data_IF_164026461802
#
_entry.id   IF_164026461802
#
_cell.length_a   1.000
_cell.length_b   1.000
_cell.length_c   1.000
_cell.angle_alpha   90.00
_cell.angle_beta   90.00
_cell.angle_gamma   90.00
#
_symmetry.space_group_name_H-M   'P 1'
#
loop_
_entity.id
_entity.type
_entity.pdbx_description
1 polymer ?
#
# COMPACT_ATOMS: atom_id res chain seq x y z
N UNK A 1 -17.59 18.02 -2.08
CA UNK A 1 -16.85 17.30 -2.92
C UNK A 1 -16.43 18.29 -3.95
N UNK A 2 -15.09 18.26 -3.71
CA UNK A 2 -14.17 19.34 -4.75
C UNK A 2 -13.26 18.44 -5.99
N UNK A 3 -13.87 18.56 -7.22
CA UNK A 3 -13.22 18.16 -8.72
C UNK A 3 -12.11 19.03 -8.71
N UNK A 4 -11.92 20.37 -8.47
CA UNK A 4 -10.31 21.21 -8.10
C UNK A 4 -9.44 20.24 -7.68
N UNK A 5 -9.52 19.58 -6.56
CA UNK A 5 -8.87 19.31 -5.55
C UNK A 5 -8.28 17.88 -6.36
N UNK A 6 -9.54 17.23 -6.38
CA UNK A 6 -9.08 15.72 -7.40
C UNK A 6 -8.58 16.06 -8.30
N UNK A 7 -8.46 17.25 -9.32
CA UNK A 7 -7.44 17.88 -10.03
C UNK A 7 -5.94 18.03 -9.92
N UNK A 8 -5.94 18.97 -8.45
CA UNK A 8 -4.36 18.79 -7.84
C UNK A 8 -3.95 17.39 -7.41
N UNK A 9 -4.54 16.73 -6.91
CA UNK A 9 -4.09 15.57 -6.55
C UNK A 9 -3.59 14.61 -8.42
N UNK A 10 -4.18 14.61 -9.12
CA UNK A 10 -3.83 14.04 -10.30
C UNK A 10 -3.01 15.29 -10.93
N UNK A 11 -2.65 16.36 -10.53
CA UNK A 11 -1.44 16.86 -11.42
C UNK A 11 -0.47 16.70 -10.24
N UNK A 12 -0.36 16.69 -8.82
CA UNK A 12 0.96 15.77 -8.29
C UNK A 12 1.44 14.74 -8.62
N UNK A 13 0.16 13.56 -9.28
CA UNK A 13 0.83 12.48 -9.35
C UNK A 13 1.21 12.58 -10.40
N UNK A 14 1.25 13.26 -11.83
CA UNK A 14 1.59 13.60 -12.70
C UNK A 14 3.17 14.39 -12.79
N UNK A 15 3.44 15.15 -11.78
CA UNK A 15 4.98 15.63 -11.40
C UNK A 15 5.92 14.65 -10.72
N UNK A 16 5.30 13.16 -10.12
CA UNK A 16 5.70 12.43 -9.98
C UNK A 16 6.57 11.23 -10.66
N UNK A 17 4.91 10.88 -11.60
CA UNK A 17 4.99 10.01 -13.06
C UNK A 17 6.15 10.23 -14.19
N UNK A 18 5.54 11.26 -14.21
CA UNK A 18 6.54 11.75 -15.60
C UNK A 18 8.04 11.89 -15.61
N UNK A 19 8.48 12.15 -14.36
CA UNK A 19 10.04 12.26 -14.29
C UNK A 19 10.80 10.54 -14.00
N UNK A 20 9.80 9.65 -13.53
CA UNK A 20 9.96 8.78 -13.42
C UNK A 20 9.87 8.25 -14.08
N UNK A 21 9.43 8.04 -15.08
CA UNK A 21 9.51 7.82 -16.66
C UNK A 21 10.86 7.95 -17.75
N UNK A 22 10.82 9.13 -17.14
CA UNK A 22 11.87 9.77 -17.98
C UNK A 22 13.36 9.10 -17.65
N UNK A 23 13.12 9.17 -15.96
CA UNK A 23 15.02 8.36 -15.45
C UNK A 23 14.63 6.86 -15.99
N UNK A 24 13.57 6.16 -16.02
CA UNK A 24 13.66 4.70 -16.37
C UNK A 24 13.98 4.24 -17.60
N UNK A 25 13.36 5.29 -18.78
CA UNK A 25 14.25 5.11 -19.90
C UNK A 25 15.43 5.48 -20.04
N UNK A 26 16.42 6.29 -18.88
CA UNK A 26 17.45 6.35 -18.97
C UNK A 26 18.62 5.13 -18.17
N UNK A 27 17.53 4.68 -17.49
CA UNK A 27 18.13 3.83 -16.75
C UNK A 27 18.92 3.77 -15.64
N UNK A 28 17.87 5.40 -15.08
CA UNK A 28 19.10 6.04 -13.84
C UNK A 28 17.80 6.65 -12.65
N UNK A 29 16.83 5.67 -13.06
CA UNK A 29 15.59 5.75 -11.63
C UNK A 29 16.12 4.59 -10.23
N UNK A 30 16.38 5.25 -9.95
CA UNK A 30 16.99 4.58 -8.56
C UNK A 30 16.22 4.31 -7.36
N UNK A 31 15.96 3.44 -6.50
CA UNK A 31 15.16 3.17 -5.50
C UNK A 31 15.16 4.50 -4.65
N UNK A 32 16.03 4.85 -4.07
CA UNK A 32 15.90 6.21 -3.10
C UNK A 32 15.31 7.65 -3.87
N UNK A 33 14.93 7.61 -5.22
CA UNK A 33 14.78 8.88 -6.18
C UNK A 33 12.89 8.23 -6.05
N UNK A 34 12.64 6.76 -6.09
CA UNK A 34 11.13 6.47 -6.00
C UNK A 34 10.98 6.44 -4.76
N UNK A 35 11.39 6.22 -3.33
CA UNK A 35 11.12 6.07 -2.43
C UNK A 35 10.96 8.05 -1.69
N UNK A 36 11.71 9.26 -2.66
CA UNK A 36 11.77 10.53 -2.29
C UNK A 36 10.27 10.73 -2.77
N UNK A 37 9.82 10.46 -3.99
CA UNK A 37 9.24 10.65 -5.02
C UNK A 37 7.68 10.53 -4.90
N UNK A 38 7.60 9.20 -3.52
CA UNK A 38 6.18 8.27 -3.32
C UNK A 38 6.06 9.21 -1.93
N UNK A 39 7.31 9.63 -0.80
CA UNK A 39 7.03 10.29 0.03
C UNK A 39 6.19 11.77 -0.18
N UNK A 40 6.84 12.47 -1.47
CA UNK A 40 6.84 13.86 -1.42
C UNK A 40 5.42 13.73 -2.26
N UNK A 41 4.63 12.75 -3.12
CA UNK A 41 3.43 12.82 -3.67
C UNK A 41 2.39 12.26 -2.08
N UNK A 42 2.74 11.78 -1.69
CA UNK A 42 2.05 11.53 -0.15
C UNK A 42 1.74 12.66 0.79
N UNK A 43 2.36 13.04 1.16
CA UNK A 43 2.63 14.18 1.80
C UNK A 43 2.07 15.52 1.22
N UNK A 44 2.04 15.71 -0.47
CA UNK A 44 0.80 16.68 -1.11
C UNK A 44 -0.26 16.21 -1.01
N UNK A 45 -0.58 15.01 -1.52
CA UNK A 45 -2.20 14.74 -1.15
C UNK A 45 -2.04 14.97 0.32
N UNK A 46 -1.91 15.04 1.06
CA UNK A 46 -2.31 14.77 2.36
C UNK A 46 -2.86 16.93 2.60
N UNK A 47 -2.11 17.55 1.95
CA UNK A 47 -2.03 18.66 2.28
C UNK A 47 -3.13 19.58 1.12
N UNK A 48 -2.93 18.73 0.27
CA UNK A 48 -4.29 19.49 -1.17
C UNK A 48 -5.49 18.77 -0.68
N UNK A 49 -5.84 17.46 0.03
CA UNK A 49 -6.71 17.60 0.53
C UNK A 49 -7.60 17.59 1.80
N UNK A 50 -6.45 18.58 2.77
CA UNK A 50 -6.34 18.81 4.02
C UNK A 50 -6.73 17.60 5.01
N UNK A 51 -6.12 16.66 4.66
CA UNK A 51 -6.33 15.46 5.74
C UNK A 51 -5.88 15.73 7.40
N UNK A 52 -6.49 15.45 8.31
CA UNK A 52 -6.22 15.34 9.84
C UNK A 52 -5.65 13.51 9.78
N UNK A 53 -4.18 13.70 9.68
CA UNK A 53 -3.68 12.06 10.01
C UNK A 53 -3.42 11.94 11.08
N UNK A 54 -3.47 10.65 11.91
CA UNK A 54 -2.86 10.60 13.38
C UNK A 54 -2.57 9.24 12.65
N UNK A 55 -1.21 8.99 13.68
CA UNK A 55 -0.58 7.55 13.06
C UNK A 55 -0.11 7.44 14.85
N UNK A 56 -0.24 5.68 14.95
CA UNK A 56 0.45 5.26 16.34
C UNK A 56 1.21 3.99 15.81
N UNK A 57 2.07 3.23 16.88
CA UNK A 57 2.29 2.26 16.49
C UNK A 57 3.85 1.97 15.67
N UNK A 58 4.35 3.32 15.22
CA UNK A 58 5.49 2.84 14.28
C UNK A 58 6.82 2.57 15.10
N UNK A 59 7.06 2.75 16.27
CA UNK A 59 7.88 2.25 16.98
C UNK A 59 8.08 1.00 17.58
N UNK A 60 6.86 0.53 17.11
CA UNK A 60 6.45 -1.24 17.64
C UNK A 60 7.78 -1.72 16.21
N UNK A 61 8.06 -1.23 15.14
CA UNK A 61 8.59 -2.01 13.92
C UNK A 61 9.99 -1.80 13.78
N UNK A 62 10.31 -2.19 14.99
CA UNK A 62 12.64 -1.77 14.19
C UNK A 62 12.84 -2.08 12.70
N UNK A 63 13.56 -1.13 12.49
CA UNK A 63 14.25 -1.08 11.58
C UNK A 63 15.56 -1.98 11.51
N UNK A 64 15.93 -1.76 9.85
CA UNK A 64 17.25 -3.12 9.36
C UNK A 64 16.09 -4.37 8.86
N UNK A 65 15.45 -4.27 8.46
CA UNK A 65 14.92 -5.60 8.15
C UNK A 65 13.45 -5.43 7.13
N UNK A 66 12.91 -6.42 6.10
CA UNK A 66 12.35 -6.27 5.60
C UNK A 66 10.73 -6.51 6.26
N UNK A 67 9.44 -5.90 5.62
CA UNK A 67 8.30 -6.60 6.40
C UNK A 67 7.30 -6.56 5.33
N UNK A 68 6.24 -7.54 5.51
CA UNK A 68 4.72 -7.57 4.87
C UNK A 68 4.11 -6.81 5.49
N UNK A 69 4.10 -5.70 5.06
CA UNK A 69 2.73 -4.67 5.58
C UNK A 69 1.26 -5.06 5.20
N UNK A 70 0.23 -5.63 5.70
CA UNK A 70 -1.19 -5.74 5.30
C UNK A 70 -2.10 -4.69 6.19
N UNK A 71 -2.80 -4.21 5.24
CA UNK A 71 -3.85 -3.28 5.73
C UNK A 71 -5.11 -3.49 5.30
N UNK A 72 -6.27 -3.41 5.84
CA UNK A 72 -7.61 -2.88 5.15
C UNK A 72 -7.44 -2.32 4.41
N UNK A 73 -8.42 -2.25 3.57
CA UNK A 73 -8.76 -1.15 2.25
C UNK A 73 -10.01 -0.45 2.10
N UNK A 74 -9.93 -0.03 2.10
CA UNK A 74 -11.05 1.64 2.05
C UNK A 74 -11.48 2.50 0.92
N UNK A 75 -10.01 3.03 0.09
CA UNK A 75 -9.93 4.05 -0.37
C UNK A 75 -8.54 3.78 -1.37
N UNK A 76 -8.46 4.59 -2.86
CA UNK A 76 -7.06 4.79 -3.67
C UNK A 76 -6.31 5.26 -2.42
N UNK A 77 -7.07 6.43 -1.59
CA UNK A 77 -5.96 7.06 -0.52
C UNK A 77 -5.59 6.42 0.87
N UNK A 78 -6.00 5.26 0.74
CA UNK A 78 -4.65 4.52 1.57
C UNK A 78 -3.65 4.64 1.30
N UNK A 79 -3.30 4.77 0.02
CA UNK A 79 -1.63 4.20 -0.05
C UNK A 79 -0.76 5.47 -0.16
N UNK A 80 -1.15 6.89 0.10
CA UNK A 80 -0.81 8.12 0.36
C UNK A 80 -0.24 8.05 1.74
N UNK A 81 -1.84 7.55 2.35
CA UNK A 81 -1.99 7.90 3.91
C UNK A 81 -0.90 7.03 4.69
N UNK A 82 -0.44 5.88 4.33
CA UNK A 82 0.35 4.24 4.14
C UNK A 82 1.74 4.83 3.82
N UNK A 83 1.83 5.34 3.18
CA UNK A 83 3.46 5.98 2.66
C UNK A 83 4.05 6.75 3.44
N UNK A 84 2.85 8.01 4.21
CA UNK A 84 3.24 8.54 4.73
C UNK A 84 3.60 8.40 6.40
N UNK A 85 2.86 7.29 6.67
CA UNK A 85 3.08 6.57 8.50
C UNK A 85 4.16 5.68 8.56
N UNK A 86 4.15 4.49 7.71
CA UNK A 86 4.82 3.20 8.10
C UNK A 86 6.37 3.87 7.69
N UNK A 87 7.18 2.71 8.51
CA UNK A 87 8.95 3.58 9.54
C UNK A 87 9.67 2.51 8.27
N UNK A 88 8.81 1.65 7.60
CA UNK A 88 10.64 1.17 6.81
C UNK A 88 10.48 2.37 5.70
N UNK A 89 11.97 2.75 4.97
CA UNK A 89 12.38 3.58 3.96
C UNK A 89 12.24 3.11 2.68
N UNK A 90 11.93 2.11 2.52
CA UNK A 90 11.87 1.69 0.76
C UNK A 90 10.22 0.71 1.25
N UNK A 91 9.15 0.87 0.06
CA UNK A 91 7.91 -0.27 0.44
C UNK A 91 7.79 -0.18 -1.15
N UNK A 92 7.32 -1.38 -1.62
CA UNK A 92 6.68 -1.83 -2.98
C UNK A 92 5.58 -2.07 -2.67
N UNK A 93 4.46 -1.83 -3.29
CA UNK A 93 2.98 -2.26 -3.25
C UNK A 93 2.95 -3.16 -4.35
N UNK A 94 2.29 -4.37 -4.28
CA UNK A 94 1.13 -5.06 -5.02
C UNK A 94 -0.37 -4.22 -5.29
N UNK A 95 -0.02 -3.86 -7.00
CA UNK A 95 -1.52 -3.62 -7.36
C UNK A 95 -1.82 -3.95 -8.56
N UNK A 96 -3.48 -4.18 -8.76
CA UNK A 96 -3.74 -4.25 -9.75
C UNK A 96 -3.57 -4.38 -11.20
N UNK A 97 -3.56 -5.13 -11.95
CA UNK A 97 -3.47 -4.84 -13.41
C UNK A 97 -3.57 -4.24 -14.09
N UNK A 98 -4.97 -3.69 -13.39
CA UNK A 98 -5.79 -2.43 -14.72
C UNK A 98 -4.92 -0.90 -14.44
N UNK A 99 -4.27 -0.68 -12.97
CA UNK A 99 -3.43 0.33 -12.88
C UNK A 99 -2.57 0.49 -13.87
N UNK A 100 -1.73 -1.18 -14.38
CA UNK A 100 -0.28 -0.50 -14.99
C UNK A 100 -0.59 -0.66 -16.43
N UNK A 101 -2.15 -0.88 -16.92
CA UNK A 101 -2.32 -0.41 -18.08
C UNK A 101 -2.87 1.07 -18.35
N UNK A 102 -2.59 1.98 -17.08
CA UNK A 102 -2.60 3.54 -17.32
C UNK A 102 -1.30 4.07 -18.23
N UNK A 103 -1.44 4.77 -19.52
CA UNK A 103 -0.26 5.34 -20.08
C UNK A 103 0.93 6.01 -19.01
N UNK A 104 2.06 5.76 -19.23
CA UNK A 104 3.24 6.28 -18.83
C UNK A 104 3.16 5.98 -17.28
N UNK A 105 2.17 5.87 -16.19
CA UNK A 105 2.15 5.62 -14.89
C UNK A 105 2.33 4.27 -14.81
N UNK A 106 1.80 3.23 -15.53
CA UNK A 106 2.30 2.19 -15.32
C UNK A 106 3.48 0.95 -16.13
N UNK A 107 4.05 1.74 -16.70
CA UNK A 107 5.72 1.96 -17.06
C UNK A 107 6.60 2.23 -16.16
N UNK A 108 6.15 3.70 -15.43
CA UNK A 108 6.71 4.24 -14.40
C UNK A 108 7.13 3.09 -13.06
N UNK A 109 5.58 3.01 -13.06
CA UNK A 109 5.09 1.83 -11.84
C UNK A 109 6.17 0.83 -11.89
N UNK A 110 5.84 0.43 -12.61
CA UNK A 110 6.68 -1.60 -12.98
C UNK A 110 8.40 -1.25 -12.96
N UNK A 111 8.88 0.43 -14.05
CA UNK A 111 10.01 0.42 -13.35
C UNK A 111 10.47 1.05 -11.73
N UNK A 112 10.02 1.46 -11.22
CA UNK A 112 9.84 1.70 -9.81
C UNK A 112 9.89 0.13 -8.58
N UNK A 113 9.85 -0.75 -9.69
CA UNK A 113 9.62 -2.01 -8.96
C UNK A 113 8.47 -2.43 -8.46
N UNK A 114 6.80 -1.14 -8.59
CA UNK A 114 5.68 -1.82 -8.02
C UNK A 114 5.17 -3.12 -8.67
N UNK A 115 4.34 -4.41 -8.01
CA UNK A 115 3.97 -5.32 -8.42
C UNK A 115 2.79 -5.36 -8.69
N UNK A 116 2.70 -5.80 -10.20
CA UNK A 116 1.51 -5.98 -11.04
C UNK A 116 0.97 -7.55 -10.52
N UNK A 117 -0.59 -7.65 -9.93
CA UNK A 117 -1.11 -8.75 -10.16
C UNK A 117 -2.29 -8.76 -10.40
N UNK A 118 -2.13 -10.19 -11.26
CA UNK A 118 -3.53 -10.62 -12.14
C UNK A 118 -3.93 -11.43 -11.45
N UNK A 119 -5.50 -11.00 -10.58
CA UNK A 119 -6.05 -12.28 -10.29
C UNK A 119 -6.98 -12.48 -10.57
N UNK A 120 -6.86 -12.39 -12.19
CA UNK A 120 -7.89 -13.62 -13.17
C UNK A 120 -7.13 -14.75 -13.49
N UNK A 121 -5.58 -14.89 -13.28
CA UNK A 121 -4.85 -15.93 -13.67
C UNK A 121 -3.74 -15.85 -12.40
N UNK A 122 -3.97 -17.28 -12.14
CA UNK A 122 -3.27 -17.76 -10.66
C UNK A 122 -1.53 -17.88 -11.32
N UNK A 123 -1.37 -18.44 -12.36
CA UNK A 123 0.06 -18.60 -12.38
C UNK A 123 0.43 -17.02 -12.70
N UNK A 124 0.01 -16.10 -12.90
CA UNK A 124 0.63 -14.92 -12.92
C UNK A 124 0.74 -14.01 -11.47
N UNK A 125 -0.18 -14.81 -10.61
CA UNK A 125 -0.09 -14.06 -9.49
C UNK A 125 0.60 -14.83 -8.89
N UNK A 126 1.38 -16.08 -8.70
CA UNK A 126 2.34 -17.04 -8.36
C UNK A 126 3.79 -16.46 -8.27
N UNK A 127 3.22 -15.58 -9.89
CA UNK A 127 5.10 -15.06 -10.37
C UNK A 127 4.87 -13.63 -9.55
N UNK A 128 3.83 -13.07 -9.46
CA UNK A 128 3.98 -11.64 -8.69
C UNK A 128 4.15 -11.65 -7.16
N UNK A 129 4.00 -12.71 -6.82
CA UNK A 129 4.27 -13.64 -5.40
C UNK A 129 5.68 -13.68 -5.47
N UNK A 130 6.53 -14.38 -6.36
CA UNK A 130 7.75 -14.55 -6.79
C UNK A 130 8.52 -13.40 -6.62
N UNK A 131 8.10 -12.22 -7.61
CA UNK A 131 8.61 -10.92 -7.76
C UNK A 131 8.70 -10.10 -6.13
N UNK A 132 7.51 -10.64 -5.70
CA UNK A 132 7.85 -9.54 -4.47
C UNK A 132 8.98 -10.25 -3.15
N UNK A 133 8.73 -11.70 -3.34
CA UNK A 133 9.56 -12.62 -2.38
C UNK A 133 11.56 -12.18 -2.64
N UNK A 134 11.45 -11.95 -4.00
CA UNK A 134 12.60 -11.42 -4.04
C UNK A 134 12.88 -9.62 -3.36
N UNK A 135 12.17 -9.11 -3.89
CA UNK A 135 12.58 -7.48 -3.24
C UNK A 135 12.32 -8.00 -1.62
N UNK A 136 11.57 -8.50 -1.30
CA UNK A 136 11.88 -8.94 0.22
C UNK A 136 13.22 -9.34 0.95
N UNK A 137 13.75 -10.47 -0.12
CA UNK A 137 14.94 -11.11 -0.02
C UNK A 137 16.05 -10.07 -0.14
N UNK A 138 15.89 -8.49 -0.76
CA UNK A 138 17.01 -7.80 -1.15
C UNK A 138 16.40 -6.39 -0.18
N UNK A 139 16.15 -6.86 1.22
CA UNK A 139 15.47 -5.57 2.12
C UNK A 139 14.59 -4.69 1.61
N UNK A 140 13.50 -4.54 0.42
CA UNK A 140 12.37 -4.01 0.14
C UNK A 140 11.46 -4.61 1.18
N UNK A 141 10.59 -3.95 1.68
CA UNK A 141 9.72 -3.96 2.35
C UNK A 141 8.34 -4.00 1.79
N UNK A 142 6.86 -5.19 1.65
CA UNK A 142 5.86 -5.20 0.57
C UNK A 142 4.95 -4.36 1.36
N UNK A 143 3.52 -3.61 0.59
CA UNK A 143 2.85 -3.25 0.90
C UNK A 143 1.50 -4.20 0.28
N UNK A 144 0.82 -4.68 0.91
CA UNK A 144 -0.28 -5.52 0.50
C UNK A 144 -1.94 -5.11 1.00
N UNK A 145 -2.99 -5.20 0.37
CA UNK A 145 -3.85 -5.47 0.72
C UNK A 145 -5.02 -6.75 0.60
N UNK A 146 -5.02 -7.61 2.02
CA UNK A 146 -5.17 -8.76 1.99
C UNK A 146 -6.70 -9.25 1.23
N UNK A 147 -7.36 -8.17 1.47
CA UNK A 147 -9.03 -8.60 0.97
C UNK A 147 -8.97 -8.64 -0.42
N UNK A 148 -7.76 -7.48 -1.06
CA UNK A 148 -7.82 -7.96 -3.03
C UNK A 148 -8.90 -6.85 -3.57
N UNK A 149 -9.50 -6.08 -2.50
CA UNK A 149 -10.48 -5.09 -3.16
C UNK A 149 -11.21 -4.06 -1.80
N UNK A 150 -11.44 -2.50 -2.45
CA UNK A 150 -12.16 -1.99 -1.66
C UNK A 150 -13.01 -2.28 -1.39
N UNK A 151 -13.07 -2.40 0.56
CA UNK A 151 -14.60 -1.93 1.30
C UNK A 151 -15.58 -1.52 0.64
N UNK A 152 -16.86 -1.58 0.98
CA UNK A 152 -17.77 -0.84 0.18
C UNK A 152 -18.56 -0.07 1.29
N UNK A 153 -18.85 -0.93 2.52
CA UNK A 153 -19.28 0.02 3.96
C UNK A 153 -18.07 0.14 4.91
N UNK A 154 -16.68 -0.02 4.82
CA UNK A 154 -16.18 0.23 5.48
C UNK A 154 -15.41 -0.69 6.60
N UNK A 155 -16.22 -2.17 6.26
CA UNK A 155 -16.36 -3.86 7.13
C UNK A 155 -15.22 -4.33 6.42
N UNK A 156 -14.21 -5.03 7.13
CA UNK A 156 -13.09 -5.97 6.86
C UNK A 156 -13.58 -7.33 6.15
N UNK A 157 -13.31 -7.37 5.14
CA UNK A 157 -13.82 -8.59 4.11
C UNK A 157 -13.05 -9.69 4.37
N UNK A 158 -13.22 -10.60 3.66
CA UNK A 158 -12.61 -11.93 3.62
C UNK A 158 -10.83 -12.01 3.02
N UNK A 159 -9.91 -12.13 3.99
CA UNK A 159 -8.34 -12.06 3.54
C UNK A 159 -8.09 -13.35 2.91
N UNK A 160 -7.21 -12.97 1.68
CA UNK A 160 -6.56 -14.01 0.56
C UNK A 160 -5.39 -14.14 0.84
N UNK A 161 -4.96 -15.70 0.99
CA UNK A 161 -3.76 -15.87 0.91
C UNK A 161 -2.73 -15.44 0.45
N UNK A 162 -2.58 -14.77 -0.49
CA UNK A 162 -1.37 -14.75 -1.36
C UNK A 162 -0.32 -13.97 -0.52
N UNK A 163 -0.56 -12.70 0.40
CA UNK A 163 0.06 -12.34 0.78
C UNK A 163 0.94 -12.77 2.14
N UNK A 164 0.19 -13.81 2.82
CA UNK A 164 0.69 -14.85 3.74
C UNK A 164 1.78 -15.73 3.38
N UNK A 165 1.28 -16.47 2.25
CA UNK A 165 2.25 -17.04 1.40
C UNK A 165 3.26 -16.74 0.76
N UNK A 166 3.20 -15.02 0.67
CA UNK A 166 4.67 -14.13 0.39
C UNK A 166 5.14 -14.13 1.87
N UNK A 167 5.33 -13.74 3.00
CA UNK A 167 5.15 -13.95 4.48
C UNK A 167 6.03 -15.16 4.41
N UNK A 168 5.40 -16.37 4.82
CA UNK A 168 5.70 -17.78 5.04
C UNK A 168 6.77 -18.16 4.50
N UNK A 169 6.73 -17.90 2.99
CA UNK A 169 7.79 -18.65 2.24
C UNK A 169 8.93 -17.69 1.95
N UNK A 170 8.82 -16.14 2.56
CA UNK A 170 10.46 -15.22 3.01
C UNK A 170 10.76 -15.22 4.24
N UNK A 171 10.19 -16.02 4.75
CA UNK A 171 10.40 -15.74 6.49
C UNK A 171 10.32 -14.09 7.15
N UNK A 172 9.51 -13.55 6.11
CA UNK A 172 9.78 -11.97 6.54
C UNK A 172 8.42 -11.34 7.32
N UNK A 173 8.71 -11.07 8.61
CA UNK A 173 7.20 -11.03 9.25
C UNK A 173 6.10 -9.97 8.55
N UNK A 174 5.30 -10.22 9.59
CA UNK A 174 3.60 -9.08 9.19
C UNK A 174 3.34 -8.43 9.80
N UNK A 175 3.39 -6.99 9.62
CA UNK A 175 2.88 -5.96 10.17
C UNK A 175 1.56 -5.70 9.79
N UNK A 176 0.73 -5.75 10.92
CA UNK A 176 -0.71 -5.65 10.33
C UNK A 176 -0.98 -4.20 10.78
N UNK A 177 -1.74 -3.31 9.80
CA UNK A 177 -1.96 -2.17 9.72
C UNK A 177 -3.56 -1.55 9.51
N UNK A 178 -4.29 -0.93 10.50
CA UNK A 178 -5.51 -0.82 10.57
C UNK A 178 -5.58 0.94 10.07
N UNK A 179 -6.37 1.30 8.78
CA UNK A 179 -6.42 2.66 8.52
C UNK A 179 -8.13 2.98 8.47
N UNK A 180 -8.49 4.08 8.73
CA UNK A 180 -9.49 4.46 9.43
C UNK A 180 -10.33 5.78 8.03
N UNK A 181 -11.24 6.55 7.93
CA UNK A 181 -11.83 7.56 7.56
C UNK A 181 -11.30 7.73 5.77
N UNK A 182 -10.56 7.05 5.59
CA UNK A 182 -10.14 6.79 3.96
C UNK A 182 -11.56 6.92 3.26
N UNK A 183 -12.12 5.96 3.49
CA UNK A 183 -13.69 5.70 2.73
C UNK A 183 -14.11 6.97 2.46
N UNK A 184 -14.56 8.11 3.43
CA UNK A 184 -14.97 9.41 3.60
C UNK A 184 -14.53 10.19 2.66
N UNK A 185 -13.07 10.06 2.27
CA UNK A 185 -12.60 11.11 1.30
C UNK A 185 -13.15 10.99 0.12
N UNK A 186 -12.62 9.56 -0.57
CA UNK A 186 -13.04 9.10 -1.80
C UNK A 186 -13.67 7.76 -1.98
N UNK A 187 -14.39 7.33 -1.43
CA UNK A 187 -15.61 6.58 -1.62
C UNK A 187 -15.60 5.26 -2.81
N UNK A 188 -15.69 3.92 -2.71
CA UNK A 188 -15.46 3.37 -4.32
C UNK A 188 -16.54 3.84 -4.99
N UNK A 189 -16.16 4.21 -6.62
CA UNK A 189 -17.12 4.64 -7.34
C UNK A 189 -17.09 6.15 -7.23
N UNK A 190 -16.57 6.18 -6.59
CA UNK A 190 -16.87 8.69 -6.31
C UNK A 190 -15.92 8.60 -7.02
N UNK A 191 -15.57 9.98 -7.91
CA UNK A 191 -15.15 10.49 -8.68
C UNK A 191 -14.68 12.19 -8.11
N UNK A 192 -14.83 12.67 -6.94
CA UNK A 192 -14.97 14.02 -6.41
C UNK A 192 -14.34 13.44 -5.15
N UNK A 193 -13.07 14.34 -4.84
CA UNK A 193 -12.89 13.85 -2.86
C UNK A 193 -13.53 14.75 -2.48
N UNK A 194 -13.80 14.46 -0.98
CA UNK A 194 -13.43 15.55 0.29
C UNK A 194 -12.62 15.73 0.79
N UNK A 195 -12.22 17.25 1.58
CA UNK A 195 -11.21 17.43 1.76
C UNK A 195 -12.03 17.72 3.38
N UNK A 196 -10.63 17.88 4.67
CA UNK A 196 -10.85 18.20 5.81
C UNK A 196 -11.20 16.70 6.40
N UNK A 197 -11.33 15.79 5.95
CA UNK A 197 -11.43 14.64 6.90
C UNK A 197 -10.61 13.35 7.79
N UNK A 198 -10.56 13.95 8.90
CA UNK A 198 -9.46 12.71 9.94
C UNK A 198 -9.37 11.27 9.00
N UNK A 199 -8.29 11.07 9.52
CA UNK A 199 -7.57 9.50 9.01
C UNK A 199 -6.79 9.08 9.78
N UNK A 200 -7.19 7.79 10.88
CA UNK A 200 -6.22 7.23 11.40
C UNK A 200 -5.82 6.08 10.91
N UNK A 201 -4.25 6.33 11.58
CA UNK A 201 -3.23 4.83 10.89
C UNK A 201 -2.81 4.41 12.26
N UNK A 202 -3.53 2.75 12.51
CA UNK A 202 -2.76 1.77 13.43
C UNK A 202 -1.94 1.00 13.28
N UNK A 203 -0.62 0.79 13.40
CA UNK A 203 0.22 0.10 12.99
C UNK A 203 0.52 -0.52 14.08
N UNK A 204 -0.06 -2.11 13.68
CA UNK A 204 0.67 -3.37 14.58
C UNK A 204 1.76 -3.98 15.04
N UNK A 205 2.34 -4.82 16.04
CA UNK A 205 3.79 -5.07 16.52
C UNK A 205 3.58 -6.22 15.24
N UNK A 206 4.95 -6.59 14.50
CA UNK A 206 5.37 -7.66 13.71
C UNK A 206 5.03 -9.07 14.90
N UNK A 207 4.48 -9.40 13.44
CA UNK A 207 3.99 -10.95 13.78
C UNK A 207 4.87 -12.24 13.07
N UNK A 208 6.00 -12.64 13.33
CA UNK A 208 6.96 -13.56 13.43
C UNK A 208 6.37 -14.59 12.62
N UNK A 209 6.78 -15.28 11.45
CA UNK A 209 5.98 -15.96 10.45
C UNK A 209 6.50 -17.62 10.87
N UNK A 210 7.66 -17.60 11.41
CA UNK A 210 8.38 -18.46 11.77
C UNK A 210 7.69 -20.00 12.69
N UNK A 211 7.30 -20.92 12.04
CA UNK A 211 7.60 -22.21 12.91
C UNK A 211 5.26 -21.76 12.93
N UNK A 212 4.63 -20.81 12.05
CA UNK A 212 2.85 -20.31 12.06
C UNK A 212 3.16 -21.12 10.62
N UNK A 213 1.11 -21.44 11.52
CA UNK A 213 0.62 -22.00 10.21
C UNK A 213 -0.28 -20.47 9.61
N UNK A 214 -0.31 -20.93 8.48
CA UNK A 214 -1.43 -19.95 7.47
C UNK A 214 -2.82 -19.23 8.03
N UNK A 215 -3.34 -20.63 8.65
CA UNK A 215 -4.85 -19.98 9.73
C UNK A 215 -5.04 -19.17 10.33
N UNK A 216 -3.68 -19.52 11.02
CA UNK A 216 -3.62 -18.82 12.58
C UNK A 216 -2.92 -17.61 12.43
N UNK A 217 -2.46 -17.07 11.08
CA UNK A 217 -1.68 -15.94 10.70
C UNK A 217 -2.69 -14.99 10.39
N UNK A 218 -3.70 -15.77 9.28
CA UNK A 218 -4.91 -15.00 8.22
C UNK A 218 -5.92 -14.62 9.95
N UNK A 219 -6.01 -15.41 10.95
CA UNK A 219 -6.71 -15.03 11.81
C UNK A 219 -6.78 -14.39 12.92
N UNK A 220 -5.22 -13.53 13.18
CA UNK A 220 -4.51 -13.00 14.08
C UNK A 220 -4.62 -12.05 13.38
N UNK A 221 -3.89 -11.53 11.85
CA UNK A 221 -4.39 -10.41 11.15
C UNK A 221 -5.92 -9.55 11.11
N UNK A 222 -6.00 -10.54 11.01
CA UNK A 222 -7.66 -10.43 11.01
C UNK A 222 -8.37 -9.67 12.26
N UNK A 223 -8.05 -10.24 13.51
CA UNK A 223 -8.60 -9.60 14.64
C UNK A 223 -7.84 -8.45 14.59
N UNK A 224 -6.83 -7.92 14.53
CA UNK A 224 -6.13 -7.20 14.67
C UNK A 224 -6.75 -5.85 13.76
N UNK A 225 -7.16 -6.27 12.90
CA UNK A 225 -7.84 -5.22 11.77
C UNK A 225 -9.39 -5.17 12.24
N UNK A 226 -9.68 -6.30 12.68
CA UNK A 226 -11.40 -5.84 13.33
C UNK A 226 -11.41 -5.08 14.31
N UNK A 227 -10.46 -4.96 15.68
CA UNK A 227 -10.48 -4.22 16.80
C UNK A 227 -9.88 -2.71 16.59
N UNK A 228 -8.71 -2.25 15.55
CA UNK A 228 -8.26 -1.08 15.41
C UNK A 228 -8.76 -0.30 13.86
N UNK A 229 -9.75 -0.92 13.82
CA UNK A 229 -10.67 -0.01 12.08
C UNK A 229 -12.00 0.41 12.67
N UNK A 230 -11.88 1.76 12.97
CA UNK A 230 -13.31 2.46 13.60
C UNK A 230 -14.32 2.42 12.15
N UNK A 231 -15.64 1.72 12.52
CA UNK A 231 -16.33 1.36 11.80
C UNK A 231 -17.31 2.35 10.94
#
# INVERSE_FOLDING_TARGET
MSLLESMRVLGAMAKVTAPSFVDALRGDLSRATVDERVRWFSQRVIEILDVHLTSTGADRVPPGRAYVYMSNHQSHLDIPMLYATLPSPTIRMLGKKELFQIPLWGRAARAAEFIEVDRSNHARAVQSIAQAAQLVKDGVSIYLAPEGTRSRDGRIGPLKKGGFHLALGTGAPIVPVAISGTIDILPRGAKAMRTGQTVSVTIGAPIEVAGRDLDGLMREVREFLVENVEA
#
